data_IF_776647329169
#
_entry.id   IF_776647329169
#
_cell.length_a   1.000
_cell.length_b   1.000
_cell.length_c   1.000
_cell.angle_alpha   90.00
_cell.angle_beta   90.00
_cell.angle_gamma   90.00
#
_symmetry.space_group_name_H-M   'P 1'
#
loop_
_entity.id
_entity.type
_entity.pdbx_description
1 polymer ?
#
# COMPACT_ATOMS: atom_id res chain seq x y z
N UNK A 1 15.44 17.58 -0.43
CA UNK A 1 16.10 16.69 -1.06
C UNK A 1 15.31 15.03 0.02
N UNK A 2 14.75 14.56 -0.62
CA UNK A 2 14.19 13.56 -0.26
C UNK A 2 15.22 12.87 0.89
N UNK A 3 14.98 12.25 1.70
CA UNK A 3 15.49 11.59 2.86
C UNK A 3 15.17 9.96 2.73
N UNK A 4 15.31 8.53 2.54
CA UNK A 4 15.18 7.76 1.70
C UNK A 4 14.55 6.43 3.09
N UNK A 5 15.45 7.62 4.47
CA UNK A 5 15.18 6.66 6.07
C UNK A 5 13.81 7.69 6.49
N UNK A 6 13.30 8.10 5.92
CA UNK A 6 12.23 8.81 6.45
C UNK A 6 10.57 9.31 5.79
N UNK A 7 9.96 8.72 6.64
CA UNK A 7 8.87 8.98 6.51
C UNK A 7 7.78 10.22 7.24
N UNK A 8 8.00 11.25 6.74
CA UNK A 8 6.92 12.89 7.55
C UNK A 8 5.89 12.32 7.48
N UNK A 9 4.86 12.04 7.13
CA UNK A 9 3.52 12.05 7.33
C UNK A 9 3.26 10.52 7.37
N UNK A 10 2.09 10.91 8.96
CA UNK A 10 1.59 9.86 9.25
C UNK A 10 0.75 8.36 8.68
N UNK A 11 0.00 8.67 7.59
CA UNK A 11 -0.60 8.06 7.02
C UNK A 11 0.25 6.80 6.03
N UNK A 12 1.43 7.54 5.59
CA UNK A 12 2.42 6.80 4.81
C UNK A 12 2.97 6.05 6.12
N UNK A 13 3.44 6.09 7.42
CA UNK A 13 3.74 5.65 8.36
C UNK A 13 2.96 4.39 8.15
N UNK A 14 1.35 4.67 8.59
CA UNK A 14 0.29 3.92 8.68
C UNK A 14 0.64 2.33 7.67
N UNK A 15 0.34 2.79 6.38
CA UNK A 15 0.23 2.66 5.34
C UNK A 15 1.39 1.08 5.13
N UNK A 16 2.46 1.35 5.29
CA UNK A 16 3.85 0.70 5.74
C UNK A 16 4.01 -0.12 7.21
N UNK A 17 3.06 0.09 7.96
CA UNK A 17 3.06 -0.33 8.81
C UNK A 17 2.31 -1.77 9.42
N UNK A 18 0.61 -1.11 9.12
CA UNK A 18 0.12 -2.21 8.43
C UNK A 18 0.32 -3.21 7.31
N UNK A 19 0.57 -2.47 5.79
CA UNK A 19 1.38 -3.45 4.93
C UNK A 19 2.28 -4.13 5.21
N UNK A 20 3.32 -4.12 6.09
CA UNK A 20 4.33 -5.00 6.28
C UNK A 20 4.04 -6.08 7.46
N UNK A 21 3.39 -5.64 8.70
CA UNK A 21 2.83 -6.54 8.71
C UNK A 21 2.23 -7.40 9.01
N UNK A 22 1.06 -7.20 7.76
CA UNK A 22 0.16 -8.33 7.00
C UNK A 22 0.84 -9.41 6.22
N UNK A 23 1.47 -8.51 5.43
CA UNK A 23 2.32 -9.79 4.33
C UNK A 23 3.38 -10.47 5.51
N UNK A 24 3.94 -10.58 6.34
CA UNK A 24 4.81 -10.86 7.51
C UNK A 24 3.85 -11.89 7.77
N UNK A 25 2.42 -11.54 8.05
CA UNK A 25 1.33 -12.56 8.04
C UNK A 25 0.91 -13.89 7.74
N UNK A 26 1.08 -13.51 6.17
CA UNK A 26 0.79 -14.29 5.21
C UNK A 26 1.54 -15.28 5.05
N UNK A 27 2.36 -16.02 5.46
CA UNK A 27 3.77 -16.83 5.84
C UNK A 27 4.71 -16.34 4.23
N UNK A 28 4.64 -15.22 4.10
CA UNK A 28 6.01 -14.68 3.39
C UNK A 28 7.36 -14.39 4.21
N UNK A 29 8.19 -14.98 3.37
CA UNK A 29 9.53 -14.86 4.09
C UNK A 29 10.29 -13.58 3.87
N UNK A 30 9.37 -12.48 4.73
CA UNK A 30 10.02 -10.99 4.50
C UNK A 30 11.72 -10.57 5.31
N UNK A 31 11.86 -11.55 6.01
CA UNK A 31 13.36 -11.62 6.50
C UNK A 31 14.49 -11.61 5.38
N UNK A 32 13.99 -12.90 4.45
CA UNK A 32 14.59 -13.27 3.09
C UNK A 32 14.48 -11.63 2.42
N UNK A 33 13.32 -11.04 1.95
CA UNK A 33 13.73 -9.70 1.39
C UNK A 33 14.00 -8.86 1.65
N UNK A 34 13.63 -8.50 3.15
CA UNK A 34 14.80 -7.24 4.34
C UNK A 34 16.48 -7.53 3.87
N UNK A 35 17.23 -8.70 3.15
CA UNK A 35 18.75 -8.91 3.72
C UNK A 35 18.94 -9.69 1.70
N UNK A 36 17.73 -9.14 0.79
CA UNK A 36 18.17 -9.27 -0.29
C UNK A 36 18.31 -10.53 -1.03
N UNK A 37 18.06 -11.55 -0.23
CA UNK A 37 17.86 -12.95 -0.57
C UNK A 37 16.46 -13.70 -1.45
N UNK A 38 15.74 -12.56 -1.54
CA UNK A 38 14.36 -13.08 -2.22
C UNK A 38 14.12 -11.48 -2.37
N UNK A 39 13.77 -11.93 -4.25
CA UNK A 39 13.17 -10.91 -4.86
C UNK A 39 11.59 -10.44 -4.28
N UNK A 40 11.64 -9.12 -3.90
CA UNK A 40 9.80 -9.00 -3.45
C UNK A 40 9.46 -7.61 -4.75
N UNK A 41 8.31 -8.23 -5.26
CA UNK A 41 7.37 -7.32 -6.04
C UNK A 41 6.71 -6.37 -5.76
N UNK A 42 6.91 -5.35 -5.65
CA UNK A 42 5.90 -3.90 -5.22
C UNK A 42 5.52 -2.61 -6.13
N UNK A 43 4.09 -2.87 -6.06
CA UNK A 43 3.52 -1.57 -6.81
C UNK A 43 3.23 -0.27 -5.93
N UNK A 44 3.52 0.73 -6.19
CA UNK A 44 3.10 1.70 -5.75
C UNK A 44 2.22 2.69 -7.00
N UNK A 45 0.94 2.37 -6.73
CA UNK A 45 -0.14 3.53 -7.21
C UNK A 45 0.16 5.15 -6.82
N UNK A 46 0.36 6.23 -7.54
CA UNK A 46 0.57 7.56 -6.60
C UNK A 46 1.84 7.23 -6.51
N UNK A 47 2.69 8.51 -6.88
CA UNK A 47 3.61 8.20 -6.35
C UNK A 47 4.03 10.05 -5.93
N UNK A 48 3.28 10.45 -5.89
CA UNK A 48 3.58 12.23 -4.86
C UNK A 48 4.74 12.34 -5.02
N UNK A 49 5.45 12.72 -3.72
CA UNK A 49 7.42 13.50 -3.90
C UNK A 49 8.16 11.95 -3.65
N UNK A 50 7.27 10.84 -3.95
CA UNK A 50 8.82 9.28 -3.77
C UNK A 50 9.33 8.63 -2.48
N UNK A 51 8.19 9.25 -1.51
CA UNK A 51 9.27 9.11 -0.38
C UNK A 51 8.69 8.02 0.05
N UNK A 52 7.15 6.97 -0.19
CA UNK A 52 7.03 5.50 -0.27
C UNK A 52 7.87 4.73 -0.86
N UNK A 53 7.79 4.49 -1.92
CA UNK A 53 8.50 3.87 -2.55
C UNK A 53 10.05 4.02 -2.85
N UNK A 54 10.92 5.03 -2.26
CA UNK A 54 12.03 5.93 -1.87
C UNK A 54 12.70 4.44 -0.40
N UNK A 55 11.30 5.19 0.47
CA UNK A 55 11.66 4.11 1.84
C UNK A 55 11.76 2.86 2.04
N UNK A 56 10.31 1.99 1.08
CA UNK A 56 10.25 0.77 0.74
C UNK A 56 12.02 -0.34 0.27
N UNK A 57 12.33 0.40 -1.03
CA UNK A 57 13.55 -0.04 -1.62
C UNK A 57 14.46 0.38 -0.54
N UNK A 58 14.65 1.15 0.35
CA UNK A 58 15.96 1.54 1.46
C UNK A 58 15.65 0.28 2.42
N UNK A 59 14.64 0.31 2.65
CA UNK A 59 14.63 -1.07 4.24
C UNK A 59 14.45 -2.08 3.46
N UNK A 60 14.26 -3.11 2.14
CA UNK A 60 14.17 -3.61 1.52
C UNK A 60 15.01 -3.89 0.96
N UNK A 61 16.45 -4.53 0.45
CA UNK A 61 17.13 -4.65 -0.29
C UNK A 61 16.17 -5.66 -1.41
N UNK A 62 16.04 -6.44 -1.47
CA UNK A 62 14.97 -7.28 -1.96
C UNK A 62 13.88 -6.75 -3.00
N UNK A 63 13.35 -5.65 -2.84
CA UNK A 63 12.46 -5.35 -3.46
C UNK A 63 12.68 -4.13 -4.82
N UNK A 64 11.89 -4.78 -5.47
CA UNK A 64 11.77 -4.23 -6.72
C UNK A 64 10.23 -3.33 -6.75
N UNK A 65 10.25 -1.86 -6.65
CA UNK A 65 9.35 -1.45 -6.70
C UNK A 65 8.87 -0.37 -8.14
N UNK A 66 7.74 -0.87 -8.73
CA UNK A 66 7.15 -0.39 -9.64
C UNK A 66 6.40 0.70 -8.87
N UNK A 67 6.47 2.01 -9.77
CA UNK A 67 5.99 3.19 -9.57
C UNK A 67 5.06 4.25 -10.84
N UNK A 68 3.86 4.21 -10.51
CA UNK A 68 2.88 4.99 -11.48
C UNK A 68 2.53 6.00 -10.97
N UNK A 69 2.74 7.23 -11.80
CA UNK A 69 2.12 8.50 -11.71
C UNK A 69 1.57 9.09 -12.91
N UNK A 70 0.69 9.52 -12.72
CA UNK A 70 -0.31 10.23 -14.00
C UNK A 70 -0.06 11.49 -14.39
N UNK A 71 0.99 12.27 -13.08
CA UNK A 71 0.44 13.72 -13.60
C UNK A 71 2.39 13.99 -13.88
N UNK A 72 2.95 14.06 -15.21
CA UNK A 72 4.34 14.47 -15.57
C UNK A 72 4.55 15.36 -14.60
N UNK A 73 4.06 16.73 -13.70
CA UNK A 73 4.31 17.93 -13.60
C UNK A 73 4.51 17.28 -11.76
N UNK A 74 4.10 15.94 -11.35
CA UNK A 74 4.46 15.74 -10.32
C UNK A 74 5.73 14.91 -10.12
N UNK A 75 6.02 13.90 -11.63
CA UNK A 75 7.28 13.46 -11.87
C UNK A 75 8.43 14.50 -11.65
N UNK A 76 8.21 15.65 -12.47
CA UNK A 76 9.51 17.05 -12.47
C UNK A 76 9.77 17.16 -11.48
N UNK A 77 8.30 17.37 -10.61
CA UNK A 77 8.71 18.24 -9.19
C UNK A 77 9.45 17.07 -8.21
N UNK A 78 9.09 15.99 -8.28
CA UNK A 78 9.96 15.24 -7.40
C UNK A 78 11.34 14.75 -7.99
N UNK A 79 11.71 14.92 -9.16
CA UNK A 79 13.11 14.79 -9.29
C UNK A 79 13.80 15.94 -8.98
N UNK A 80 13.42 17.20 -10.00
CA UNK A 80 13.53 18.77 -9.57
C UNK A 80 14.22 19.16 -8.52
N UNK A 81 12.96 18.97 -7.75
CA UNK A 81 12.68 20.29 -6.15
C UNK A 81 13.04 19.37 -5.16
N UNK A 82 12.19 17.50 -5.02
CA UNK A 82 12.44 16.90 -4.05
C UNK A 82 13.54 16.14 -4.18
N UNK A 83 13.94 15.88 -5.20
CA UNK A 83 15.57 14.82 -5.04
C UNK A 83 15.13 13.38 -5.41
N UNK A 84 14.23 13.09 -5.98
CA UNK A 84 14.09 11.49 -6.41
C UNK A 84 14.45 11.54 -7.45
N UNK A 85 14.98 9.90 -7.65
CA UNK A 85 16.25 9.89 -8.32
C UNK A 85 15.54 9.58 -9.79
N UNK A 86 16.29 10.52 -11.05
CA UNK A 86 15.50 10.54 -12.21
C UNK A 86 16.10 9.31 -12.88
N UNK A 87 17.06 8.17 -12.69
CA UNK A 87 17.62 7.24 -13.22
C UNK A 87 16.07 6.08 -13.11
N UNK A 88 15.14 6.68 -12.36
CA UNK A 88 14.10 5.61 -11.40
C UNK A 88 13.57 5.12 -13.03
N UNK A 89 13.20 6.73 -13.85
CA UNK A 89 12.30 6.90 -14.83
C UNK A 89 11.97 6.04 -15.99
N UNK A 90 11.18 5.16 -16.67
CA UNK A 90 10.71 4.79 -17.09
C UNK A 90 10.16 5.01 -18.39
N UNK A 91 10.40 4.64 -19.85
CA UNK A 91 10.18 4.66 -20.87
C UNK A 91 9.03 3.98 -20.93
N UNK A 92 7.51 4.08 -21.66
CA UNK A 92 6.28 3.35 -22.51
C UNK A 92 6.99 1.61 -22.99
N UNK A 93 8.17 1.89 -23.08
CA UNK A 93 8.88 0.50 -23.92
C UNK A 93 9.39 -0.58 -22.88
N UNK A 94 9.40 0.71 -21.26
CA UNK A 94 9.79 -0.54 -20.11
C UNK A 94 11.62 -0.08 -20.08
N UNK A 95 12.24 0.37 -20.99
CA UNK A 95 13.22 0.78 -20.66
C UNK A 95 13.49 2.62 -19.74
N UNK A 96 14.80 2.46 -19.33
CA UNK A 96 15.01 3.49 -18.84
C UNK A 96 15.13 4.84 -19.23
N UNK A 97 14.83 5.95 -19.24
CA UNK A 97 14.86 6.98 -19.56
C UNK A 97 16.32 7.65 -19.95
N UNK A 98 17.20 7.22 -18.71
CA UNK A 98 18.53 7.68 -18.48
C UNK A 98 18.76 6.09 -18.72
N UNK A 99 20.07 6.12 -19.82
CA UNK A 99 20.70 5.01 -19.94
C UNK A 99 21.82 4.60 -18.59
N UNK A 100 22.32 5.26 -18.20
CA UNK A 100 23.63 4.99 -17.06
C UNK A 100 23.67 6.35 -15.87
N UNK A 101 23.61 5.82 -14.48
CA UNK A 101 23.29 6.42 -13.53
C UNK A 101 23.94 7.32 -13.33
N UNK A 102 24.10 8.17 -12.90
CA UNK A 102 25.48 9.61 -12.66
C UNK A 102 26.20 9.04 -11.56
N UNK A 103 27.67 9.20 -11.60
CA UNK A 103 28.63 8.97 -10.46
C UNK A 103 27.63 9.50 -8.87
N UNK A 104 27.30 10.71 -8.91
CA UNK A 104 26.67 11.25 -7.71
C UNK A 104 25.53 10.40 -7.44
N UNK A 105 24.70 9.86 -8.17
CA UNK A 105 23.73 9.21 -8.06
C UNK A 105 23.88 7.80 -7.30
N UNK A 106 24.90 6.99 -7.75
CA UNK A 106 25.70 5.90 -7.28
C UNK A 106 26.01 6.22 -5.58
N UNK A 107 26.93 7.35 -5.31
CA UNK A 107 26.96 7.40 -4.39
C UNK A 107 25.77 7.80 -3.39
N UNK A 108 25.14 8.38 -3.60
CA UNK A 108 23.40 9.03 -3.04
C UNK A 108 23.02 7.99 -2.51
N UNK A 109 22.92 7.11 -3.45
CA UNK A 109 21.25 6.08 -3.62
C UNK A 109 22.17 4.80 -3.13
N UNK A 110 22.85 4.72 -3.66
CA UNK A 110 23.73 3.19 -3.07
C UNK A 110 23.10 2.13 -3.70
N UNK A 111 22.82 2.13 -5.11
CA UNK A 111 21.87 0.69 -5.72
C UNK A 111 20.31 1.44 -5.29
N UNK A 112 20.11 1.70 -4.54
CA UNK A 112 18.71 1.78 -4.38
C UNK A 112 17.66 2.60 -5.42
N UNK A 113 18.41 3.20 -6.20
CA UNK A 113 17.63 4.06 -7.69
C UNK A 113 17.94 2.86 -8.60
N UNK A 114 18.36 1.95 -8.60
CA UNK A 114 18.42 0.46 -9.88
C UNK A 114 17.36 -0.40 -9.37
N UNK A 115 16.52 -0.12 -8.45
CA UNK A 115 15.38 -1.26 -7.93
C UNK A 115 14.01 -0.24 -8.23
N UNK A 116 14.06 1.22 -8.53
CA UNK A 116 13.06 1.90 -8.57
C UNK A 116 12.65 2.01 -10.12
N UNK A 117 11.70 1.82 -10.29
CA UNK A 117 10.52 2.03 -11.84
C UNK A 117 9.75 2.76 -11.80
N UNK A 118 10.20 4.43 -12.17
CA UNK A 118 9.04 5.29 -12.32
C UNK A 118 8.17 5.61 -13.63
N UNK A 119 7.25 5.16 -13.40
CA UNK A 119 6.36 5.06 -15.21
C UNK A 119 5.48 6.33 -14.94
N UNK A 120 5.39 7.15 -16.36
CA UNK A 120 4.23 8.28 -16.38
C UNK A 120 3.63 7.55 -17.07
N UNK A 121 2.34 6.85 -16.21
CA UNK A 121 1.11 6.16 -16.99
C UNK A 121 -0.22 6.33 -15.76
N UNK A 122 -1.36 6.50 -16.51
CA UNK A 122 -2.83 6.23 -15.79
C UNK A 122 -2.20 4.27 -15.23
N UNK A 123 -2.76 4.46 -13.96
CA UNK A 123 -2.73 3.38 -12.78
C UNK A 123 -3.37 2.07 -13.63
N UNK A 124 -4.76 2.23 -14.14
CA UNK A 124 -5.58 1.58 -14.66
C UNK A 124 -4.96 0.47 -16.11
N UNK A 125 -4.56 1.97 -16.99
CA UNK A 125 -3.78 1.71 -17.97
C UNK A 125 -2.65 0.71 -17.42
N UNK A 126 -1.82 0.83 -16.83
CA UNK A 126 -0.58 0.36 -16.46
C UNK A 126 -0.44 -1.14 -15.85
N UNK A 127 -1.67 -1.11 -15.13
CA UNK A 127 -2.10 -2.50 -14.24
C UNK A 127 -2.51 -3.40 -15.20
N UNK A 128 -3.33 -3.16 -16.70
CA UNK A 128 -3.82 -3.72 -17.33
C UNK A 128 -2.84 -4.13 -18.62
N UNK A 129 -2.18 -3.82 -18.57
CA UNK A 129 -0.49 -3.96 -19.46
C UNK A 129 0.12 -4.32 -18.64
N UNK A 130 0.84 -4.83 -17.67
CA UNK A 130 2.07 -5.23 -17.25
C UNK A 130 1.33 -6.59 -17.13
N UNK A 131 2.61 -7.38 -16.94
CA UNK A 131 2.47 -9.07 -16.63
C UNK A 131 3.27 -9.36 -15.56
N UNK A 132 3.82 -8.27 -14.83
CA UNK A 132 4.22 -8.68 -13.60
C UNK A 132 3.24 -9.11 -12.68
N UNK A 133 3.51 -9.93 -11.21
CA UNK A 133 3.29 -10.51 -9.94
C UNK A 133 3.76 -9.78 -9.18
N UNK A 134 2.55 -9.10 -8.32
CA UNK A 134 3.01 -8.09 -6.96
C UNK A 134 3.10 -8.82 -5.48
N UNK A 135 3.81 -8.75 -4.95
CA UNK A 135 3.77 -9.28 -3.09
C UNK A 135 2.66 -8.49 -2.69
N UNK A 136 3.02 -6.96 -2.85
CA UNK A 136 2.14 -5.98 -2.25
C UNK A 136 2.37 -5.20 -3.62
N UNK A 137 0.86 -4.03 -2.49
CA UNK A 137 0.62 -3.11 -3.57
C UNK A 137 0.06 -1.98 -2.62
N UNK A 138 1.03 -0.18 -3.07
CA UNK A 138 0.49 0.33 -2.29
C UNK A 138 -0.42 1.38 -3.39
N UNK A 139 -1.47 1.68 -2.78
CA UNK A 139 -2.29 2.59 -3.67
C UNK A 139 -2.46 4.32 -2.74
N UNK A 140 -1.93 5.10 -3.12
CA UNK A 140 -1.77 6.89 -2.62
C UNK A 140 -2.13 7.70 -3.20
N UNK A 141 -3.38 7.67 -4.07
CA UNK A 141 -3.83 8.67 -5.51
C UNK A 141 -5.23 8.36 -4.99
N UNK A 142 -4.70 10.32 -5.57
CA UNK A 142 -6.32 11.22 -5.34
C UNK A 142 -6.03 12.02 -6.33
N UNK A 143 -7.71 12.20 -6.84
CA UNK A 143 -7.47 12.78 -8.03
C UNK A 143 -7.12 14.67 -8.05
N UNK A 144 -7.47 15.88 -8.38
CA UNK A 144 -6.96 17.62 -8.11
C UNK A 144 -7.99 17.60 -7.12
N UNK A 145 -9.00 16.79 -6.68
CA UNK A 145 -10.33 17.59 -5.69
C UNK A 145 -9.81 17.07 -4.48
N UNK A 146 -8.43 16.18 -3.93
CA UNK A 146 -8.57 15.30 -3.26
C UNK A 146 -9.45 14.14 -2.75
N UNK A 147 -10.40 13.44 -3.87
CA UNK A 147 -11.19 12.42 -4.12
C UNK A 147 -10.10 11.23 -4.81
N UNK A 148 -10.26 10.37 -3.78
CA UNK A 148 -10.01 8.72 -4.18
C UNK A 148 -10.41 8.17 -5.44
N UNK A 149 -9.99 8.28 -6.93
CA UNK A 149 -10.85 7.97 -7.49
C UNK A 149 -11.96 6.86 -8.02
N UNK A 150 -12.87 7.01 -8.42
CA UNK A 150 -13.90 6.22 -9.08
C UNK A 150 -13.31 4.97 -9.48
N UNK A 151 -12.86 5.10 -10.84
CA UNK A 151 -12.47 3.94 -11.13
C UNK A 151 -11.17 3.06 -10.74
N UNK A 152 -10.66 3.59 -9.77
CA UNK A 152 -9.59 2.65 -8.77
C UNK A 152 -10.61 1.85 -7.55
N UNK A 153 -11.23 1.59 -7.73
CA UNK A 153 -12.57 0.85 -6.53
C UNK A 153 -14.17 0.45 -7.09
N UNK A 154 -14.70 1.07 -8.54
CA UNK A 154 -15.51 0.59 -8.97
C UNK A 154 -15.37 -1.22 -9.29
N UNK A 155 -16.16 -2.35 -8.86
CA UNK A 155 -16.48 -3.33 -8.90
C UNK A 155 -16.67 -3.76 -10.10
N UNK A 156 -16.91 -2.68 -11.21
CA UNK A 156 -17.26 -3.17 -13.10
C UNK A 156 -16.02 -2.33 -13.73
N UNK A 157 -14.97 -1.54 -13.37
CA UNK A 157 -14.07 -1.34 -13.63
C UNK A 157 -13.00 -2.64 -13.89
N UNK A 158 -12.09 -2.73 -15.01
CA UNK A 158 -11.32 -3.51 -15.35
C UNK A 158 -9.98 -3.63 -14.47
N UNK A 159 -10.10 -2.35 -13.73
CA UNK A 159 -9.01 -2.14 -12.60
C UNK A 159 -8.94 -3.09 -11.48
N UNK A 160 -9.83 -3.15 -11.04
CA UNK A 160 -9.60 -4.32 -9.66
C UNK A 160 -9.50 -5.26 -10.30
N UNK A 161 -10.25 -5.84 -11.31
CA UNK A 161 -9.79 -7.25 -11.91
C UNK A 161 -8.33 -7.51 -12.28
N UNK A 162 -7.94 -6.57 -12.87
CA UNK A 162 -6.54 -6.53 -13.29
C UNK A 162 -5.85 -6.48 -12.05
N UNK A 163 -5.61 -5.61 -11.45
CA UNK A 163 -5.25 -5.43 -9.47
C UNK A 163 -5.01 -6.89 -9.39
N UNK A 164 -6.10 -7.46 -9.15
CA UNK A 164 -6.49 -8.77 -8.14
C UNK A 164 -5.96 -10.03 -8.92
N UNK A 165 -5.94 -10.15 -10.69
CA UNK A 165 -5.19 -10.82 -11.31
C UNK A 165 -3.08 -10.50 -11.52
N UNK A 166 -3.04 -9.37 -11.13
CA UNK A 166 -1.87 -8.74 -10.58
C UNK A 166 -0.72 -9.61 -9.41
N UNK A 167 -2.10 -9.89 -8.28
CA UNK A 167 -1.98 -9.78 -7.08
C UNK A 167 -0.87 -11.34 -6.70
N UNK A 168 -0.11 -11.47 -6.14
CA UNK A 168 0.55 -12.87 -5.80
C UNK A 168 -0.57 -13.85 -5.18
N UNK A 169 -1.16 -14.69 -5.60
CA UNK A 169 -1.81 -15.75 -5.07
C UNK A 169 -2.08 -16.47 -3.41
N UNK A 170 -0.81 -16.80 -3.39
CA UNK A 170 -0.75 -16.59 -1.86
C UNK A 170 -0.87 -15.59 -0.43
N UNK A 171 -0.21 -14.93 -0.52
CA UNK A 171 0.36 -13.93 0.42
C UNK A 171 0.14 -12.26 -0.16
N UNK A 172 -0.48 -12.11 -1.46
CA UNK A 172 -0.55 -10.88 -1.77
C UNK A 172 -1.53 -9.96 -1.14
N UNK A 173 -0.46 -8.59 -1.05
CA UNK A 173 -1.41 -7.79 0.19
C UNK A 173 -1.59 -6.28 -0.70
N UNK A 174 -2.51 -5.79 -0.54
CA UNK A 174 -3.01 -4.34 -1.32
C UNK A 174 -3.15 -3.73 0.08
N UNK A 175 -2.46 -2.50 0.19
CA UNK A 175 -2.64 -1.21 1.26
C UNK A 175 -3.35 -0.13 0.61
N UNK A 176 -4.25 0.61 0.59
CA UNK A 176 -4.57 1.96 0.16
C UNK A 176 -5.08 3.05 1.32
N UNK A 177 -4.71 4.01 0.89
CA UNK A 177 -5.23 5.33 1.36
C UNK A 177 -6.34 5.83 1.00
N UNK A 178 -6.86 6.33 2.47
CA UNK A 178 -8.46 6.36 2.23
C UNK A 178 -8.66 7.79 2.94
N UNK A 179 -8.78 8.57 2.60
CA UNK A 179 -9.54 10.28 2.99
C UNK A 179 -10.88 9.81 3.92
N UNK A 180 -10.70 9.13 5.63
CA UNK A 180 -11.81 8.69 6.42
C UNK A 180 -12.29 10.24 6.95
N UNK A 181 -13.62 10.33 7.02
CA UNK A 181 -14.20 11.18 7.92
C UNK A 181 -13.61 11.17 9.29
N UNK A 182 -13.77 11.53 10.33
CA UNK A 182 -13.50 10.76 11.53
C UNK A 182 -14.80 10.68 12.11
N UNK A 183 -14.94 9.22 12.40
CA UNK A 183 -15.77 8.73 13.43
C UNK A 183 -16.43 9.42 14.24
N UNK A 184 -17.35 10.53 14.24
CA UNK A 184 -18.01 11.55 15.35
C UNK A 184 -19.39 10.27 15.68
N UNK A 185 -18.67 9.18 15.84
CA UNK A 185 -19.63 8.39 16.79
C UNK A 185 -20.30 9.09 18.07
N UNK A 186 -21.36 9.35 17.97
CA UNK A 186 -21.71 9.38 19.51
C UNK A 186 -21.78 8.22 20.52
N UNK A 187 -21.39 8.40 22.05
CA UNK A 187 -21.09 7.23 22.82
C UNK A 187 -21.85 6.41 23.12
N UNK A 188 -22.77 5.65 22.36
CA UNK A 188 -24.22 4.69 21.85
C UNK A 188 -23.49 4.34 20.43
N UNK A 189 -22.60 4.47 19.56
CA UNK A 189 -22.39 3.91 18.40
C UNK A 189 -23.54 4.51 16.93
N UNK A 190 -24.02 5.70 17.23
CA UNK A 190 -24.79 6.42 16.49
C UNK A 190 -23.88 7.06 15.98
N UNK A 191 -24.49 7.22 14.60
CA UNK A 191 -24.41 8.75 13.74
C UNK A 191 -25.29 9.52 14.13
N UNK A 192 -24.91 10.89 14.51
CA UNK A 192 -25.76 12.03 14.74
C UNK A 192 -26.89 12.06 13.08
N UNK A 193 -28.01 12.42 13.82
CA UNK A 193 -29.17 12.94 12.96
C UNK A 193 -29.23 14.07 12.30
N UNK A 194 -28.48 14.70 12.61
CA UNK A 194 -28.09 16.36 11.60
C UNK A 194 -26.71 15.89 10.85
N UNK A 195 -26.10 14.94 10.69
CA UNK A 195 -24.71 14.63 10.17
C UNK A 195 -25.57 13.80 8.99
N UNK A 196 -26.24 13.21 9.22
CA UNK A 196 -26.30 12.11 7.92
C UNK A 196 -27.05 12.98 6.53
N UNK A 197 -27.28 14.12 6.51
CA UNK A 197 -27.08 14.93 5.04
C UNK A 197 -26.07 15.60 5.14
N UNK A 198 -25.00 15.47 5.58
CA UNK A 198 -23.41 16.27 5.68
C UNK A 198 -22.42 15.31 4.83
N UNK A 199 -22.26 14.37 5.24
CA UNK A 199 -21.16 13.36 4.82
C UNK A 199 -21.29 12.02 4.14
N UNK A 200 -21.22 12.30 3.14
CA UNK A 200 -21.15 10.87 1.73
C UNK A 200 -20.07 9.71 1.96
N UNK A 201 -19.24 10.60 2.57
CA UNK A 201 -18.12 9.79 2.61
C UNK A 201 -17.32 8.57 3.49
N UNK A 202 -18.32 8.88 4.43
CA UNK A 202 -18.40 7.08 5.11
C UNK A 202 -19.28 5.82 4.55
N UNK A 203 -20.38 5.91 3.82
CA UNK A 203 -20.47 5.61 2.91
C UNK A 203 -19.36 4.70 1.58
N UNK A 204 -18.77 5.12 1.49
CA UNK A 204 -17.88 5.60 -0.19
C UNK A 204 -17.01 4.70 1.07
N UNK A 205 -16.16 4.74 1.67
CA UNK A 205 -14.84 4.43 2.65
C UNK A 205 -15.31 2.89 2.97
N UNK A 206 -17.07 2.00 2.96
CA UNK A 206 -17.45 0.87 2.94
C UNK A 206 -17.27 0.34 2.04
N UNK A 207 -18.15 1.11 1.14
CA UNK A 207 -17.97 0.70 -0.57
C UNK A 207 -16.85 0.19 -0.97
N UNK A 208 -15.52 1.32 -0.76
CA UNK A 208 -14.73 0.87 -1.20
C UNK A 208 -13.66 -0.54 -0.81
N UNK A 209 -13.95 -0.57 0.31
CA UNK A 209 -13.79 -1.61 1.29
C UNK A 209 -13.88 -3.12 1.06
N UNK A 210 -15.29 -3.07 0.55
CA UNK A 210 -15.93 -4.25 0.31
C UNK A 210 -15.74 -4.18 -0.86
N UNK A 211 -15.46 -3.58 -2.18
CA UNK A 211 -15.41 -3.64 -3.78
C UNK A 211 -13.92 -4.03 -3.33
N UNK A 212 -12.87 -4.48 -2.41
CA UNK A 212 -11.42 -4.92 -2.51
C UNK A 212 -11.25 -5.82 -1.98
N UNK A 213 -12.66 -6.33 -0.86
CA UNK A 213 -12.11 -7.26 -0.42
C UNK A 213 -13.26 -8.63 -1.44
N UNK A 214 -14.09 -8.17 -2.04
CA UNK A 214 -15.07 -9.34 -2.48
C UNK A 214 -13.96 -9.60 -3.67
N UNK A 215 -13.49 -8.40 -4.59
CA UNK A 215 -12.48 -8.82 -5.27
C UNK A 215 -10.86 -9.24 -5.54
N UNK A 216 -10.38 -9.41 -4.04
CA UNK A 216 -9.04 -9.62 -3.71
C UNK A 216 -9.06 -11.38 -3.10
N UNK A 217 -10.39 -11.60 -2.25
CA UNK A 217 -10.44 -12.46 -1.03
C UNK A 217 -11.66 -13.53 -1.91
N UNK A 218 -12.79 -13.01 -2.53
CA UNK A 218 -13.93 -13.35 -2.76
C UNK A 218 -14.94 -13.33 -1.96
N UNK A 219 -16.22 -13.81 -2.76
CA UNK A 219 -17.35 -13.81 -2.04
C UNK A 219 -17.53 -15.30 -1.38
N UNK A 220 -16.58 -16.02 -0.68
CA UNK A 220 -16.79 -17.17 0.07
C UNK A 220 -17.31 -18.45 -0.21
N UNK A 221 -17.73 -18.34 -1.66
CA UNK A 221 -18.93 -19.38 -2.02
C UNK A 221 -17.83 -20.75 -2.82
N UNK A 222 -16.63 -20.73 -2.82
CA UNK A 222 -15.52 -21.88 -3.22
C UNK A 222 -14.83 -22.56 -2.81
N UNK A 223 -15.10 -23.59 -2.46
CA UNK A 223 -14.49 -24.88 -1.11
C UNK A 223 -12.63 -24.66 -1.79
N UNK A 224 -12.37 -23.60 -2.13
CA UNK A 224 -11.07 -23.73 -2.34
C UNK A 224 -10.10 -22.71 -1.24
N UNK A 225 -9.74 -23.13 -0.23
CA UNK A 225 -8.83 -22.29 0.79
C UNK A 225 -8.25 -21.20 0.96
N UNK A 226 -8.91 -20.41 0.02
CA UNK A 226 -8.20 -18.91 -0.10
C UNK A 226 -8.67 -18.20 1.47
N UNK A 227 -7.99 -18.04 2.09
CA UNK A 227 -8.10 -17.41 4.04
C UNK A 227 -7.36 -16.36 3.64
N UNK A 228 -8.61 -15.36 3.05
CA UNK A 228 -7.85 -13.62 2.82
C UNK A 228 -8.34 -12.91 3.99
N UNK A 229 -7.89 -11.66 4.56
CA UNK A 229 -8.52 -11.23 5.03
C UNK A 229 -8.73 -9.39 5.06
N UNK A 230 -9.30 -9.16 5.27
CA UNK A 230 -9.79 -7.27 4.59
C UNK A 230 -9.98 -6.58 6.23
N UNK A 231 -9.53 -5.66 6.68
CA UNK A 231 -9.12 -4.38 7.62
C UNK A 231 -8.86 -3.23 7.24
N UNK A 232 -9.28 -2.11 8.30
CA UNK A 232 -8.81 -1.07 7.98
C UNK A 232 -8.48 -0.54 9.43
N UNK A 233 -7.52 0.59 9.41
CA UNK A 233 -7.19 0.96 10.88
C UNK A 233 -7.12 2.65 10.73
N UNK A 234 -7.44 3.47 11.59
CA UNK A 234 -7.50 4.71 11.68
C UNK A 234 -5.95 5.50 11.82
N UNK A 235 -5.62 6.17 11.13
CA UNK A 235 -4.51 7.03 11.29
C UNK A 235 -4.45 8.02 12.30
N UNK A 236 -3.66 8.01 12.94
CA UNK A 236 -3.24 8.83 14.29
C UNK A 236 -2.95 10.80 13.62
N UNK A 237 -3.95 11.32 14.46
CA UNK A 237 -3.34 12.76 13.72
C UNK A 237 -3.90 12.79 12.72
N UNK A 238 -4.04 12.63 12.32
CA UNK A 238 -4.99 12.61 10.18
C UNK A 238 -6.09 12.08 10.27
N UNK A 239 -6.84 12.91 9.08
CA UNK A 239 -8.29 12.26 8.77
C UNK A 239 -8.03 11.04 7.87
N UNK A 240 -7.05 9.97 7.65
CA UNK A 240 -6.48 8.86 6.76
C UNK A 240 -7.22 7.56 7.98
N UNK A 241 -7.10 7.01 6.66
CA UNK A 241 -7.99 5.08 6.92
C UNK A 241 -6.83 4.61 6.10
N UNK A 242 -6.17 3.78 6.78
CA UNK A 242 -5.73 2.42 6.08
C UNK A 242 -6.68 1.37 5.91
N UNK A 243 -6.55 1.22 4.66
CA UNK A 243 -7.31 -0.38 4.26
C UNK A 243 -6.30 -1.45 3.33
N UNK A 244 -5.97 -2.22 4.49
CA UNK A 244 -5.76 -3.55 3.77
C UNK A 244 -6.42 -4.77 3.44
N UNK A 245 -5.76 -5.40 2.62
CA UNK A 245 -6.57 -6.52 2.07
C UNK A 245 -5.83 -7.33 1.41
N UNK A 246 -5.56 -9.00 2.14
CA UNK A 246 -4.61 -9.76 1.95
C UNK A 246 -5.52 -11.33 1.47
N UNK A 247 -4.44 -12.00 0.48
CA UNK A 247 -4.83 -13.28 0.86
C UNK A 247 -3.42 -14.08 1.69
N UNK A 248 -3.90 -15.28 2.10
CA UNK A 248 -3.31 -16.20 2.93
C UNK A 248 -3.03 -15.72 4.31
N UNK A 249 -3.90 -14.39 5.19
CA UNK A 249 -3.51 -14.48 6.23
C UNK A 249 -4.47 -16.22 7.04
N UNK A 250 -3.44 -16.45 8.20
CA UNK A 250 -4.06 -17.09 8.60
C UNK A 250 -4.76 -18.85 8.46
N UNK A 251 -3.69 -18.89 7.55
CA UNK A 251 -4.02 -20.26 6.82
C UNK A 251 -4.28 -21.33 8.09
N UNK A 252 -5.57 -22.26 8.17
CA UNK A 252 -5.74 -22.91 9.03
C UNK A 252 -7.45 -22.74 9.89
N UNK A 253 -8.46 -21.71 9.69
CA UNK A 253 -9.48 -21.30 10.43
C UNK A 253 -9.44 -20.62 11.02
N UNK A 254 -8.69 -20.40 12.10
CA UNK A 254 -8.71 -19.91 13.36
C UNK A 254 -8.60 -18.42 13.49
N UNK A 255 -8.91 -18.17 12.52
CA UNK A 255 -8.64 -16.31 12.38
C UNK A 255 -10.04 -15.84 12.34
N UNK A 256 -11.25 -16.20 12.91
CA UNK A 256 -12.42 -15.44 12.99
C UNK A 256 -12.21 -14.38 14.32
N UNK A 257 -11.61 -13.91 15.07
CA UNK A 257 -11.40 -13.51 16.06
C UNK A 257 -10.60 -12.34 15.47
N UNK A 258 -11.55 -11.22 15.78
CA UNK A 258 -10.64 -9.81 15.49
C UNK A 258 -9.61 -9.78 16.59
N UNK A 259 -9.42 -9.93 17.70
CA UNK A 259 -8.17 -10.28 18.87
C UNK A 259 -6.79 -10.76 18.47
N UNK A 260 -7.62 -12.07 17.29
CA UNK A 260 -6.17 -12.92 17.13
C UNK A 260 -5.41 -12.27 16.04
N UNK A 261 -6.26 -11.48 15.25
CA UNK A 261 -5.59 -10.56 14.16
C UNK A 261 -4.94 -10.08 14.18
N UNK A 262 -5.31 -8.74 15.33
CA UNK A 262 -4.76 -7.56 15.74
C UNK A 262 -3.55 -8.30 16.89
N UNK A 263 -3.57 -9.29 17.61
CA UNK A 263 -2.37 -10.07 18.25
C UNK A 263 -1.29 -10.41 17.37
N UNK A 264 -1.57 -11.00 15.91
CA UNK A 264 -0.54 -11.72 14.88
C UNK A 264 -0.06 -10.40 14.11
N UNK A 265 -0.94 -9.18 14.24
CA UNK A 265 -0.03 -8.18 13.43
C UNK A 265 0.61 -7.19 14.61
N UNK A 266 0.56 -7.32 15.49
CA UNK A 266 1.52 -6.76 16.44
C UNK A 266 2.61 -7.64 16.89
N UNK A 267 2.57 -9.08 16.39
CA UNK A 267 3.63 -9.52 17.38
C UNK A 267 4.64 -9.54 15.80
N UNK A 268 3.99 -9.67 14.83
CA UNK A 268 4.92 -9.55 13.67
C UNK A 268 5.25 -7.94 13.15
N UNK A 269 4.62 -7.41 13.86
CA UNK A 269 5.31 -5.70 13.75
C UNK A 269 6.63 -5.52 14.77
N UNK A 270 6.50 -6.38 16.03
CA UNK A 270 7.61 -6.54 16.88
C UNK A 270 8.61 -6.90 16.16
N UNK A 271 8.52 -7.75 15.55
CA UNK A 271 10.08 -8.99 14.77
C UNK A 271 10.41 -8.31 13.48
N UNK A 272 9.63 -7.41 13.04
CA UNK A 272 9.86 -6.30 11.88
C UNK A 272 10.52 -5.66 12.04
N UNK A 273 10.39 -4.34 13.38
CA UNK A 273 10.87 -3.24 13.87
C UNK A 273 12.33 -3.88 14.12
N UNK A 274 12.75 -5.27 14.76
CA UNK A 274 14.22 -5.66 15.00
C UNK A 274 14.91 -5.96 13.68
N UNK A 275 14.45 -6.27 12.77
CA UNK A 275 14.83 -6.68 11.20
C UNK A 275 15.00 -5.77 10.55
N UNK A 276 14.37 -4.33 10.49
CA UNK A 276 14.09 -3.36 9.29
C UNK A 276 15.04 -2.25 9.85
N UNK A 277 15.46 -2.26 11.63
CA UNK A 277 16.14 -1.24 12.00
C UNK A 277 15.06 0.32 11.60
N UNK A 278 13.87 0.32 12.11
CA UNK A 278 12.40 1.12 11.27
C UNK A 278 12.85 2.63 12.23
N UNK A 279 12.81 3.46 11.67
CA UNK A 279 12.93 5.19 12.73
C UNK A 279 11.93 5.75 13.09
N UNK A 280 10.53 4.53 13.14
CA UNK A 280 9.23 4.27 13.77
C UNK A 280 8.82 3.20 14.49
N UNK A 281 7.81 3.37 15.50
CA UNK A 281 6.90 2.43 15.70
C UNK A 281 6.04 1.61 14.61
N UNK A 282 6.14 0.84 14.52
CA UNK A 282 4.83 0.16 13.60
C UNK A 282 3.53 0.11 14.59
N UNK A 283 4.27 -0.45 15.37
CA UNK A 283 2.52 -1.04 16.74
C UNK A 283 1.83 0.54 16.83
N UNK A 284 2.47 1.64 17.13
CA UNK A 284 1.49 2.68 16.75
C UNK A 284 -0.13 2.83 16.21
N UNK A 285 0.60 2.20 14.65
CA UNK A 285 -0.03 2.18 13.14
C UNK A 285 -1.08 0.94 13.00
N UNK A 286 -0.67 0.26 14.34
CA UNK A 286 -1.76 -1.18 13.83
C UNK A 286 -3.06 -1.08 15.01
N UNK A 287 -3.14 -0.44 15.94
CA UNK A 287 -3.76 -0.89 17.40
C UNK A 287 -4.72 0.03 16.90
N UNK A 288 -4.58 1.20 16.68
CA UNK A 288 -5.80 2.29 16.65
C UNK A 288 -6.95 2.45 15.48
N UNK A 289 -8.58 2.03 15.80
CA UNK A 289 -9.54 1.84 15.28
C UNK A 289 -9.44 1.07 14.38
N UNK A 290 -9.17 -0.42 14.78
CA UNK A 290 -9.10 -1.62 14.12
C UNK A 290 -9.77 -2.13 13.53
N UNK A 291 -10.80 -2.34 12.65
CA UNK A 291 -12.22 -2.62 12.25
C UNK A 291 -12.24 -4.07 11.19
N UNK A 292 -12.73 -5.03 11.41
CA UNK A 292 -12.45 -5.46 10.00
C UNK A 292 -13.44 -5.70 9.05
N UNK A 293 -13.34 -5.70 8.04
CA UNK A 293 -14.27 -5.82 6.16
C UNK A 293 -14.71 -7.19 6.69
N UNK A 294 -16.32 -7.00 6.73
CA UNK A 294 -16.89 -8.21 7.13
C UNK A 294 -18.06 -8.40 5.75
#
# INVERSE_FOLDING_TARGET
MQQPNCLAVPYVKSMVSVGLATIASCNYDITGAVNGKKTMHILCIGHGGGSLPLFLASKIQGALVHIVEIDPLVVSASINTMGFPAFSVMTHSGERVISKPDAINEVMWKGIHERLYLYESDAEKFVLDSTNIYDMIFIDAYDGDDIFPHKLWDPHSPFLKALSNRLHPKHGTVVVNLHSDSDILNSDGSVPSVLQQVLPMGKYVSGICQSYKDMIVGTGSSYEECSGLGFTVAVPWVCNTSLVVCRGFGKGGEYKHRDLVINTLISKSLELENVMALPFSLLQYIKRGFILVD
#
